data_IF_625809929296
#
_entry.id   IF_625809929296
#
_cell.length_a   1.000
_cell.length_b   1.000
_cell.length_c   1.000
_cell.angle_alpha   90.00
_cell.angle_beta   90.00
_cell.angle_gamma   90.00
#
_symmetry.space_group_name_H-M   'P 1'
#
loop_
_entity.id
_entity.type
_entity.pdbx_description
1 polymer ?
#
# COMPACT_ATOMS: atom_id res chain seq x y z
N UNK A 1 69.91 12.32 -40.62
CA UNK A 1 69.69 10.71 -41.37
C UNK A 1 70.24 9.79 -40.74
N UNK A 2 69.84 8.65 -40.28
CA UNK A 2 68.54 8.31 -40.75
C UNK A 2 67.60 7.55 -39.92
N UNK A 3 66.47 7.20 -40.35
CA UNK A 3 64.97 6.38 -39.91
C UNK A 3 65.01 5.07 -39.38
N UNK A 4 64.78 4.82 -38.04
CA UNK A 4 63.84 3.30 -38.41
C UNK A 4 62.64 3.72 -37.73
N UNK A 5 61.67 3.10 -38.35
CA UNK A 5 60.44 2.62 -38.12
C UNK A 5 60.31 0.91 -37.51
N UNK A 6 59.52 0.94 -36.53
CA UNK A 6 58.42 -0.38 -36.76
C UNK A 6 57.44 -0.39 -35.26
N UNK A 7 56.36 -1.49 -35.85
CA UNK A 7 55.15 -0.56 -34.17
C UNK A 7 54.86 -1.64 -33.82
N UNK A 8 54.17 -1.49 -32.15
CA UNK A 8 53.65 -2.38 -31.65
C UNK A 8 52.38 -2.10 -31.12
N UNK A 9 51.76 -3.21 -31.71
CA UNK A 9 49.95 -3.48 -31.81
C UNK A 9 49.73 -3.06 -30.23
N UNK A 10 48.54 -1.93 -30.22
CA UNK A 10 47.17 -2.51 -29.88
C UNK A 10 46.38 -3.11 -28.29
N UNK A 11 46.21 -2.51 -27.48
CA UNK A 11 44.81 -2.61 -26.66
C UNK A 11 44.20 -1.49 -26.51
N UNK A 12 43.80 -1.17 -27.26
CA UNK A 12 42.52 -0.22 -26.81
C UNK A 12 40.79 -0.88 -26.43
N UNK A 13 41.22 -1.47 -25.02
CA UNK A 13 40.40 -1.73 -23.94
C UNK A 13 39.16 -0.76 -23.61
N UNK A 14 38.45 -1.31 -24.88
CA UNK A 14 36.66 -0.46 -24.78
C UNK A 14 35.99 -1.23 -23.58
N UNK A 15 35.83 -1.29 -22.72
CA UNK A 15 34.80 -1.35 -21.51
C UNK A 15 33.37 -1.06 -22.19
N UNK A 16 32.66 -1.72 -22.71
CA UNK A 16 31.43 -1.39 -23.46
C UNK A 16 30.26 -2.00 -21.94
N UNK A 17 30.17 -0.73 -20.67
CA UNK A 17 29.02 -1.14 -20.31
C UNK A 17 27.48 -1.43 -21.09
N UNK A 18 27.33 -2.82 -21.42
CA UNK A 18 26.13 -2.70 -21.58
C UNK A 18 24.96 -3.18 -20.47
N UNK A 19 24.15 -2.20 -20.64
CA UNK A 19 22.64 -2.30 -19.89
C UNK A 19 22.38 -3.84 -20.11
N UNK A 20 22.61 -4.76 -19.12
CA UNK A 20 21.48 -5.71 -18.65
C UNK A 20 20.09 -5.31 -18.91
N UNK A 21 19.56 -5.54 -20.01
CA UNK A 21 18.33 -5.51 -19.75
C UNK A 21 17.90 -6.56 -18.99
N UNK A 22 16.82 -6.37 -17.77
CA UNK A 22 16.44 -7.28 -17.30
C UNK A 22 15.29 -7.75 -17.87
N UNK A 23 14.95 -8.92 -18.45
CA UNK A 23 13.46 -9.77 -19.30
C UNK A 23 13.21 -9.81 -17.27
N UNK A 24 12.00 -9.19 -17.34
CA UNK A 24 11.37 -9.54 -16.12
C UNK A 24 10.77 -11.12 -16.71
N UNK A 25 11.60 -12.61 -16.29
CA UNK A 25 10.96 -13.52 -16.21
C UNK A 25 9.86 -14.09 -15.41
N UNK A 26 8.50 -13.49 -16.61
CA UNK A 26 6.82 -13.40 -15.78
C UNK A 26 6.75 -14.92 -15.47
N UNK A 27 6.37 -15.55 -14.34
CA UNK A 27 6.43 -16.45 -14.16
C UNK A 27 4.88 -17.22 -14.75
N UNK A 28 4.62 -18.70 -15.36
CA UNK A 28 3.56 -18.73 -16.24
C UNK A 28 2.25 -18.91 -15.23
N UNK A 29 2.60 -19.40 -14.42
CA UNK A 29 1.21 -19.16 -13.61
C UNK A 29 1.05 -17.62 -13.30
N UNK A 30 1.15 -16.48 -13.29
CA UNK A 30 1.47 -15.34 -13.66
C UNK A 30 0.40 -14.77 -15.43
N UNK A 31 1.29 -15.19 -15.85
CA UNK A 31 0.48 -15.66 -17.72
C UNK A 31 -0.82 -16.08 -17.67
N UNK A 32 -1.52 -16.86 -16.75
CA UNK A 32 -2.52 -17.87 -16.80
C UNK A 32 -3.44 -17.20 -16.04
N UNK A 33 -3.01 -16.57 -14.45
CA UNK A 33 -4.08 -15.58 -13.87
C UNK A 33 -4.62 -13.92 -14.78
N UNK A 34 -3.84 -13.43 -15.29
CA UNK A 34 -3.47 -12.48 -16.40
C UNK A 34 -4.43 -13.00 -17.28
N UNK A 35 -4.34 -13.89 -18.13
CA UNK A 35 -5.30 -14.41 -18.73
C UNK A 35 -6.84 -14.29 -18.04
N UNK A 36 -7.00 -15.07 -16.92
CA UNK A 36 -8.31 -15.35 -16.37
C UNK A 36 -8.70 -13.95 -16.08
N UNK A 37 -7.89 -12.89 -15.82
CA UNK A 37 -8.72 -11.48 -15.20
C UNK A 37 -8.91 -10.76 -16.89
N UNK A 38 -8.01 -11.09 -17.59
CA UNK A 38 -8.57 -10.17 -19.14
C UNK A 38 -10.10 -11.21 -19.48
N UNK A 39 -10.01 -12.07 -19.57
CA UNK A 39 -11.57 -12.78 -20.16
C UNK A 39 -12.92 -12.35 -19.17
N UNK A 40 -12.40 -12.58 -17.62
CA UNK A 40 -13.44 -12.67 -16.69
C UNK A 40 -13.69 -11.50 -16.11
N UNK A 41 -12.74 -10.17 -16.03
CA UNK A 41 -12.69 -9.26 -14.79
C UNK A 41 -12.31 -9.65 -13.56
N UNK A 42 -12.72 -8.52 -12.83
CA UNK A 42 -11.55 -8.60 -11.41
C UNK A 42 -11.83 -10.19 -10.82
N UNK A 43 -11.06 -9.55 -9.55
CA UNK A 43 -10.94 -11.20 -8.55
C UNK A 43 -12.15 -11.20 -7.51
N UNK A 44 -13.31 -10.17 -7.93
CA UNK A 44 -13.90 -10.49 -6.94
C UNK A 44 -15.88 -11.42 -7.62
N UNK A 45 -14.64 -11.26 -9.34
CA UNK A 45 -16.31 -12.28 -9.79
C UNK A 45 -16.00 -13.90 -9.98
N UNK A 46 -17.10 -14.29 -9.64
CA UNK A 46 -17.22 -15.84 -9.38
C UNK A 46 -16.37 -16.52 -11.15
N UNK A 47 -16.84 -16.02 -12.35
CA UNK A 47 -16.10 -16.56 -13.27
C UNK A 47 -14.73 -16.68 -13.32
N UNK A 48 -14.15 -15.78 -12.75
CA UNK A 48 -12.74 -15.11 -12.57
C UNK A 48 -12.44 -16.85 -11.71
N UNK A 49 -12.65 -16.54 -10.50
CA UNK A 49 -12.57 -17.73 -9.67
C UNK A 49 -12.20 -19.12 -10.29
N UNK A 50 -13.35 -19.11 -10.99
CA UNK A 50 -13.93 -20.72 -11.52
C UNK A 50 -13.00 -21.04 -12.81
N UNK A 51 -11.94 -19.78 -13.49
CA UNK A 51 -10.64 -20.07 -14.43
C UNK A 51 -9.73 -20.33 -14.29
N UNK A 52 -9.32 -19.19 -12.74
CA UNK A 52 -7.88 -20.06 -12.18
C UNK A 52 -8.10 -21.17 -11.90
N UNK A 53 -8.85 -21.70 -10.76
CA UNK A 53 -9.15 -23.50 -10.74
C UNK A 53 -9.10 -24.40 -11.38
N UNK A 54 -9.72 -24.11 -13.10
CA UNK A 54 -9.47 -24.97 -13.81
C UNK A 54 -8.45 -24.84 -14.71
N UNK A 55 -7.82 -23.92 -14.91
CA UNK A 55 -6.79 -23.53 -15.69
C UNK A 55 -5.50 -23.35 -15.71
N UNK A 56 -5.57 -22.97 -14.37
CA UNK A 56 -4.01 -22.00 -13.83
C UNK A 56 -3.42 -23.19 -12.54
N UNK A 57 -4.11 -24.48 -12.30
CA UNK A 57 -3.39 -25.73 -11.44
C UNK A 57 -3.29 -26.77 -11.78
N UNK A 58 -2.00 -26.68 -11.95
CA UNK A 58 -1.67 -28.49 -11.97
C UNK A 58 -1.47 -29.15 -10.47
N UNK A 59 -2.11 -30.35 -11.13
CA UNK A 59 -2.38 -31.13 -9.75
C UNK A 59 -3.18 -30.77 -8.74
N UNK A 60 -3.66 -31.80 -8.40
CA UNK A 60 -4.98 -31.46 -6.99
C UNK A 60 -4.00 -31.49 -5.79
N UNK A 61 -3.46 -30.06 -4.93
CA UNK A 61 -3.09 -30.24 -3.76
C UNK A 61 -3.57 -31.04 -2.74
N UNK A 62 -2.81 -31.76 -1.80
CA UNK A 62 -3.16 -32.21 -0.66
C UNK A 62 -4.19 -31.48 -0.07
N UNK A 63 -4.77 -31.15 0.96
CA UNK A 63 -5.60 -30.33 1.82
C UNK A 63 -4.83 -29.02 2.11
N UNK A 64 -5.02 -28.19 1.41
CA UNK A 64 -4.37 -26.70 1.64
C UNK A 64 -4.24 -26.81 3.36
N UNK A 65 -2.97 -26.90 4.48
CA UNK A 65 -2.38 -25.93 5.58
C UNK A 65 -2.60 -24.80 4.61
N UNK A 66 -3.58 -23.96 5.37
CA UNK A 66 -3.49 -22.39 5.58
C UNK A 66 -2.45 -21.68 4.85
N UNK A 67 -2.32 -21.67 3.54
CA UNK A 67 -1.35 -20.87 3.35
C UNK A 67 -0.83 -19.83 4.18
N UNK A 68 -0.32 -19.56 4.61
CA UNK A 68 0.52 -18.58 5.33
C UNK A 68 0.35 -17.29 4.61
N UNK A 69 -1.04 -16.32 4.72
CA UNK A 69 -0.57 -14.98 4.23
C UNK A 69 0.55 -14.67 4.61
N UNK A 70 1.01 -14.26 3.41
CA UNK A 70 2.48 -13.24 2.98
C UNK A 70 2.54 -12.46 3.96
N UNK A 71 3.31 -12.42 5.62
CA UNK A 71 3.34 -11.82 6.45
C UNK A 71 2.83 -10.36 5.87
N UNK A 72 1.93 -9.84 6.63
CA UNK A 72 1.35 -8.25 5.80
C UNK A 72 2.32 -7.27 6.72
N UNK A 73 3.27 -7.20 5.76
CA UNK A 73 4.15 -6.06 6.72
C UNK A 73 3.85 -5.16 7.12
N UNK A 74 4.05 -5.66 8.76
CA UNK A 74 3.74 -4.92 10.13
C UNK A 74 4.21 -3.31 9.82
N UNK A 75 3.71 -2.83 9.29
CA UNK A 75 4.15 -1.02 8.93
C UNK A 75 3.15 -0.73 7.95
N UNK A 76 3.41 0.31 7.71
CA UNK A 76 2.70 1.62 6.98
C UNK A 76 3.00 0.79 5.54
N UNK A 77 2.26 1.33 4.37
CA UNK A 77 1.98 0.98 2.77
C UNK A 77 1.45 2.04 2.49
N UNK A 78 1.95 2.43 1.02
CA UNK A 78 1.25 3.46 0.50
C UNK A 78 0.48 2.73 -0.40
N UNK A 79 -0.47 3.42 -1.43
CA UNK A 79 -1.41 2.94 -2.80
C UNK A 79 -2.12 3.55 -3.37
N UNK A 80 -2.69 3.61 -3.83
CA UNK A 80 -3.96 4.43 -4.90
C UNK A 80 -4.92 3.45 -5.29
N UNK A 81 -6.25 4.25 -5.11
CA UNK A 81 -7.59 3.73 -5.22
C UNK A 81 -7.92 4.98 -6.52
N UNK A 82 -9.66 4.29 -6.80
CA UNK A 82 -10.63 4.97 -7.65
C UNK A 82 -9.28 5.40 -8.89
N UNK A 83 -8.99 4.51 -9.96
CA UNK A 83 -8.08 4.57 -10.95
C UNK A 83 -7.10 5.55 -10.91
N UNK A 84 -6.27 5.58 -9.55
CA UNK A 84 -5.16 6.25 -9.22
C UNK A 84 -5.73 7.71 -8.76
N UNK A 85 -6.83 8.46 -8.62
CA UNK A 85 -7.03 9.86 -8.29
C UNK A 85 -7.21 10.25 -6.73
N UNK A 86 -6.77 8.99 -6.04
CA UNK A 86 -6.82 8.82 -4.55
C UNK A 86 -5.47 8.12 -4.22
N UNK A 87 -4.79 9.12 -3.84
CA UNK A 87 -3.53 8.29 -3.03
C UNK A 87 -3.80 8.08 -1.60
N UNK A 88 -3.27 7.00 -1.05
CA UNK A 88 -3.30 6.70 0.05
C UNK A 88 -2.08 5.64 1.14
N UNK A 89 -2.14 6.12 1.97
CA UNK A 89 -1.46 5.56 3.33
C UNK A 89 -1.99 4.58 4.24
N UNK A 90 -1.31 3.32 4.68
CA UNK A 90 -2.67 2.94 5.33
C UNK A 90 -2.11 1.75 6.21
N UNK A 91 -2.07 0.87 7.57
CA UNK A 91 -1.49 0.30 8.24
C UNK A 91 -2.94 -0.66 8.45
N UNK A 92 -2.20 -2.10 8.67
CA UNK A 92 -3.26 -3.25 9.27
C UNK A 92 -2.59 -3.95 10.76
N UNK A 93 -3.64 -3.94 11.53
CA UNK A 93 -3.59 -4.82 12.78
C UNK A 93 -4.82 -5.66 13.27
N UNK A 94 -4.10 -7.02 12.77
CA UNK A 94 -5.73 -7.95 12.72
C UNK A 94 -6.49 -7.39 11.83
N UNK A 95 -7.89 -7.49 12.56
CA UNK A 95 -9.06 -6.57 11.99
C UNK A 95 -9.07 -5.17 12.29
N UNK A 96 -8.61 -4.20 12.55
CA UNK A 96 -8.20 -2.84 12.42
C UNK A 96 -7.31 -2.28 11.09
N UNK A 97 -8.03 -1.48 10.57
CA UNK A 97 -7.26 -0.35 9.64
C UNK A 97 -7.03 0.87 9.81
N UNK A 98 -5.99 1.38 9.47
CA UNK A 98 -5.79 3.40 10.02
C UNK A 98 -5.53 3.70 8.31
N UNK A 99 -6.40 4.21 7.95
CA UNK A 99 -5.49 4.74 6.38
C UNK A 99 -5.83 6.33 6.36
N UNK A 100 -4.88 6.95 5.63
CA UNK A 100 -5.18 8.44 4.89
C UNK A 100 -5.29 8.10 3.89
N UNK A 101 -6.14 9.25 3.43
CA UNK A 101 -6.18 9.37 1.79
C UNK A 101 -6.36 10.79 1.45
N UNK A 102 -6.01 11.11 0.38
CA UNK A 102 -5.91 12.46 0.08
C UNK A 102 -6.56 12.12 -1.94
N UNK A 103 -6.75 13.17 -2.26
CA UNK A 103 -6.78 13.64 -3.62
C UNK A 103 -6.23 15.03 -4.06
N UNK A 104 -5.71 15.20 -5.11
CA UNK A 104 -5.32 16.80 -5.71
C UNK A 104 -6.92 17.71 -5.28
N UNK A 105 -6.28 18.44 -5.10
CA UNK A 105 -7.48 19.72 -4.70
C UNK A 105 -8.18 19.43 -3.75
N UNK A 106 -8.47 18.46 -2.85
CA UNK A 106 -9.13 17.65 -1.86
C UNK A 106 -8.77 17.99 -0.32
N UNK A 107 -9.03 18.24 0.57
CA UNK A 107 -8.85 17.94 2.10
C UNK A 107 -8.02 16.32 2.57
N UNK A 108 -7.42 16.28 3.31
CA UNK A 108 -7.01 14.82 3.39
C UNK A 108 -8.31 14.66 4.21
N UNK A 109 -8.30 12.94 3.77
CA UNK A 109 -9.64 11.81 5.01
C UNK A 109 -8.11 11.09 5.92
N UNK A 110 -8.70 10.94 7.22
CA UNK A 110 -8.57 9.78 7.78
C UNK A 110 -9.58 8.93 8.16
N UNK A 111 -9.59 7.59 7.79
CA UNK A 111 -10.27 6.46 7.45
C UNK A 111 -9.88 5.23 8.62
N UNK A 112 -11.21 4.81 9.26
CA UNK A 112 -10.48 3.80 10.21
C UNK A 112 -11.84 2.28 10.01
N UNK A 113 -11.33 0.99 9.67
CA UNK A 113 -12.37 0.25 9.66
C UNK A 113 -12.08 -1.21 10.72
N UNK A 114 -12.93 -1.25 10.81
CA UNK A 114 -13.25 -2.62 11.70
C UNK A 114 -13.11 -2.24 13.05
N UNK A 115 -14.10 -1.51 13.39
CA UNK A 115 -14.25 -0.90 14.25
C UNK A 115 -15.96 -1.81 14.26
N UNK A 116 -17.08 -1.88 15.92
CA UNK A 116 -18.02 -2.73 15.17
C UNK A 116 -19.11 -1.86 16.00
N UNK A 117 -18.63 -0.69 16.70
CA UNK A 117 -19.75 0.51 17.83
C UNK A 117 -20.21 1.53 16.49
N UNK A 118 -21.00 2.04 17.18
CA UNK A 118 -21.66 3.34 16.51
C UNK A 118 -20.57 3.95 16.33
N UNK A 119 -21.42 4.64 15.16
CA UNK A 119 -20.13 5.77 14.49
C UNK A 119 -20.05 7.36 15.39
N UNK A 120 -21.33 7.57 16.51
CA UNK A 120 -21.16 8.64 17.46
C UNK A 120 -20.03 8.30 18.45
N UNK A 121 -20.17 6.97 18.38
CA UNK A 121 -18.93 6.46 20.11
C UNK A 121 -17.51 6.71 20.04
N UNK A 122 -17.29 6.81 18.07
CA UNK A 122 -16.13 6.28 18.27
C UNK A 122 -15.08 7.97 18.40
N UNK A 123 -13.46 7.26 18.89
CA UNK A 123 -12.84 8.10 19.40
C UNK A 123 -11.45 7.74 18.70
N UNK A 124 -10.48 8.62 18.36
CA UNK A 124 -8.93 8.21 18.47
C UNK A 124 -8.51 9.21 19.25
N UNK A 125 -7.06 8.55 19.95
CA UNK A 125 -6.03 9.01 20.20
C UNK A 125 -4.94 8.90 19.84
N UNK A 126 -4.03 10.32 19.99
CA UNK A 126 -2.73 9.55 19.70
C UNK A 126 -1.90 9.66 20.80
N UNK A 127 -1.02 9.08 21.06
CA UNK A 127 -0.04 8.53 22.16
C UNK A 127 -0.75 9.15 23.50
N UNK A 128 -1.98 8.72 23.65
CA UNK A 128 -2.77 9.25 25.05
C UNK A 128 -3.70 10.09 24.88
N UNK A 129 -3.31 11.04 24.18
CA UNK A 129 -3.93 12.25 23.86
C UNK A 129 -5.09 11.73 22.93
N UNK A 130 -6.50 12.22 23.25
CA UNK A 130 -7.67 11.97 22.97
C UNK A 130 -7.41 13.40 21.69
N UNK A 131 -7.99 12.79 20.62
CA UNK A 131 -7.97 14.07 19.43
C UNK A 131 -9.64 14.44 19.49
N UNK A 132 -10.29 15.41 19.63
CA UNK A 132 -11.77 16.00 19.30
C UNK A 132 -12.04 15.60 17.75
N UNK A 133 -12.62 14.89 17.53
CA UNK A 133 -12.94 14.73 15.98
C UNK A 133 -14.43 13.95 15.78
N UNK A 134 -15.53 14.42 14.74
CA UNK A 134 -16.51 13.76 14.50
C UNK A 134 -16.14 12.72 13.34
N UNK A 135 -16.77 11.55 13.62
CA UNK A 135 -16.72 10.64 12.76
C UNK A 135 -17.73 10.68 11.80
N UNK A 136 -17.87 10.33 10.62
CA UNK A 136 -19.22 9.95 9.33
C UNK A 136 -18.80 8.23 9.06
N UNK A 137 -19.58 7.80 9.07
CA UNK A 137 -19.90 6.44 8.39
C UNK A 137 -19.87 6.28 6.69
N UNK A 138 -19.04 5.90 6.00
CA UNK A 138 -19.46 5.37 4.60
C UNK A 138 -19.06 4.17 4.32
N UNK A 139 -19.81 3.25 3.26
CA UNK A 139 -18.87 2.01 2.87
C UNK A 139 -18.21 1.13 3.90
N UNK A 140 -18.68 1.16 5.04
CA UNK A 140 -17.90 0.50 6.18
C UNK A 140 -16.80 1.03 7.06
N UNK A 141 -16.94 2.42 6.43
CA UNK A 141 -15.24 2.80 7.10
C UNK A 141 -16.07 4.18 8.04
N UNK A 142 -15.40 4.41 8.79
CA UNK A 142 -15.42 5.91 9.78
C UNK A 142 -14.34 6.42 9.28
N UNK A 143 -14.86 8.02 8.73
CA UNK A 143 -13.92 8.90 8.29
C UNK A 143 -14.06 10.24 8.71
N UNK A 144 -13.23 10.88 9.23
CA UNK A 144 -12.93 12.17 9.66
C UNK A 144 -12.18 13.00 8.44
N UNK A 145 -12.39 14.82 8.76
CA UNK A 145 -11.71 15.49 8.01
C UNK A 145 -9.79 14.92 8.46
N UNK A 146 -8.89 15.27 8.01
CA UNK A 146 -7.47 15.24 8.56
C UNK A 146 -6.74 16.70 7.70
N UNK A 147 -6.87 17.89 7.37
CA UNK A 147 -6.66 18.95 7.04
C UNK A 147 -5.27 19.12 7.48
N UNK A 148 -4.58 19.38 6.15
CA UNK A 148 -2.95 20.05 6.64
C UNK A 148 -3.01 21.05 7.83
N UNK A 149 -1.67 20.50 8.42
CA UNK A 149 -1.80 21.54 10.08
C UNK A 149 -2.71 21.34 10.83
N UNK A 150 -3.56 20.06 10.67
CA UNK A 150 -4.18 19.69 12.04
C UNK A 150 -3.56 19.06 13.17
N UNK A 151 -3.98 18.57 14.36
CA UNK A 151 -3.56 18.38 15.59
C UNK A 151 -3.39 16.82 15.13
N UNK A 152 -4.75 16.18 14.59
CA UNK A 152 -5.09 14.68 13.94
C UNK A 152 -3.61 14.37 12.92
N UNK A 153 -3.47 15.15 11.78
CA UNK A 153 -2.35 14.79 10.79
C UNK A 153 -1.25 14.82 11.44
N UNK A 154 -0.84 16.03 12.77
CA UNK A 154 0.44 16.48 13.04
C UNK A 154 0.59 15.25 13.69
N UNK A 155 -0.18 14.48 14.32
CA UNK A 155 -0.09 13.53 15.51
C UNK A 155 0.13 12.27 14.72
N UNK A 156 -0.14 12.23 13.37
CA UNK A 156 -0.42 10.90 12.55
C UNK A 156 0.91 11.25 12.29
N UNK A 157 1.38 12.03 11.99
CA UNK A 157 2.96 12.15 11.29
C UNK A 157 3.99 11.91 12.15
N UNK A 158 3.85 11.93 13.48
CA UNK A 158 5.36 12.40 14.19
C UNK A 158 4.86 11.38 15.44
N UNK A 159 3.72 10.98 15.64
CA UNK A 159 3.15 10.28 17.25
C UNK A 159 3.70 8.76 16.86
N UNK A 160 3.57 7.82 17.92
CA UNK A 160 4.42 6.29 17.89
C UNK A 160 3.07 5.66 18.10
N UNK A 161 2.25 5.50 18.53
CA UNK A 161 0.59 5.04 18.46
C UNK A 161 -0.50 5.64 17.88
N UNK A 162 -1.64 4.97 17.53
CA UNK A 162 -3.17 5.61 17.77
C UNK A 162 -3.79 5.04 18.44
N UNK A 163 -4.34 5.33 19.36
CA UNK A 163 -5.40 4.20 19.87
C UNK A 163 -7.41 4.75 19.31
N UNK A 164 -7.94 3.52 18.78
CA UNK A 164 -9.02 3.37 18.71
C UNK A 164 -10.06 3.18 19.80
N UNK A 165 -11.34 3.60 19.88
CA UNK A 165 -12.43 3.22 20.71
C UNK A 165 -13.78 3.26 20.47
N UNK A 166 -14.32 2.75 20.90
CA UNK A 166 -15.77 2.97 20.73
C UNK A 166 -16.83 2.20 21.80
N UNK A 167 -17.93 2.31 21.39
CA UNK A 167 -19.24 1.52 22.61
C UNK A 167 -18.97 0.06 22.63
N UNK A 168 -18.33 -0.66 21.47
CA UNK A 168 -18.08 -1.86 21.80
C UNK A 168 -16.50 -2.49 21.89
N UNK A 169 -15.65 -1.63 21.76
CA UNK A 169 -14.48 -1.96 22.50
C UNK A 169 -13.27 -0.83 21.99
N UNK A 170 -11.91 -1.31 21.85
CA UNK A 170 -10.65 -0.65 22.37
C UNK A 170 -9.71 -1.29 20.67
N UNK A 171 -8.77 -0.47 20.22
CA UNK A 171 -7.40 -0.98 19.81
C UNK A 171 -6.35 -0.16 19.47
N UNK A 172 -5.29 -0.68 18.61
CA UNK A 172 -4.25 -0.02 18.73
C UNK A 172 -3.73 -0.31 17.31
N UNK A 173 -3.03 0.81 16.86
CA UNK A 173 -2.54 0.80 15.71
C UNK A 173 -0.86 1.50 16.23
N UNK A 174 0.25 0.78 15.26
CA UNK A 174 1.54 1.65 15.82
C UNK A 174 1.53 2.69 14.43
N UNK A 175 2.13 3.81 15.02
CA UNK A 175 2.77 4.83 13.70
C UNK A 175 3.73 4.97 13.44
N UNK A 176 4.72 3.86 13.92
CA UNK A 176 6.13 3.84 13.43
C UNK A 176 5.94 3.53 11.57
N UNK A 177 6.50 4.33 11.21
CA UNK A 177 6.55 4.77 9.31
C UNK A 177 5.76 5.41 9.37
N UNK A 178 4.42 5.39 9.66
CA UNK A 178 3.39 6.30 9.42
C UNK A 178 3.42 7.45 8.74
N UNK A 179 4.72 8.88 9.20
CA UNK A 179 4.70 9.71 8.81
C UNK A 179 5.99 9.89 6.74
N UNK A 180 6.56 9.03 6.90
CA UNK A 180 6.84 8.97 5.27
C UNK A 180 6.10 8.10 4.68
N UNK A 181 4.93 7.48 4.39
CA UNK A 181 3.79 6.88 4.23
C UNK A 181 2.77 7.90 3.99
N UNK A 182 2.31 8.47 4.72
CA UNK A 182 1.31 9.61 4.84
C UNK A 182 2.33 10.87 3.80
N UNK A 183 3.32 11.36 4.02
CA UNK A 183 4.27 12.31 3.26
C UNK A 183 4.57 12.06 2.19
N UNK A 184 4.27 10.78 1.46
CA UNK A 184 4.50 10.07 0.30
C UNK A 184 3.27 10.69 -0.49
N UNK A 185 2.01 9.90 0.36
CA UNK A 185 0.30 10.32 -0.26
C UNK A 185 0.32 11.77 -0.31
N UNK A 186 0.74 12.38 0.06
CA UNK A 186 0.39 14.32 0.74
C UNK A 186 1.45 14.85 -1.26
N UNK A 187 1.98 14.47 -0.71
CA UNK A 187 3.42 14.67 -2.13
C UNK A 187 2.41 13.74 -3.25
N UNK A 188 2.05 12.60 -3.34
CA UNK A 188 1.52 12.43 -4.54
C UNK A 188 0.08 13.54 -4.95
N UNK A 189 -0.59 13.66 -4.11
CA UNK A 189 -1.67 14.49 -3.97
C UNK A 189 -1.00 16.04 -4.09
N UNK A 190 -0.24 16.48 -3.84
CA UNK A 190 0.17 17.79 -4.04
C UNK A 190 0.42 18.40 -3.01
N UNK A 191 -0.20 17.74 -1.68
CA UNK A 191 -0.37 18.81 -0.58
C UNK A 191 0.89 18.68 0.00
N UNK A 192 0.76 19.86 1.10
CA UNK A 192 2.09 20.11 2.09
C UNK A 192 1.43 19.37 3.43
N UNK A 193 2.19 18.67 4.49
CA UNK A 193 1.77 18.20 5.66
C UNK A 193 1.46 19.62 6.83
#
# INVERSE_FOLDING_TARGET
MPLSFRPGRALMALLLVLPSAAAAQQDPMQLCVNSCLFHHGPATNPAYEACVARQCVEAPAPPRAAQPAKPQAQGWTTGTADGGKTHLARVRSGRLELLYMCQRGSQGLVAVRGMAGSTGSMRIGIDGRRIPQPFAAKDGLRATPAPSGSALLGGLLTGGRVELADDRGQGVLPLAGSGQAIRAALAACGLRP
#
